data_IF_774575335375
#
_entry.id   IF_774575335375
#
_cell.length_a   1.000
_cell.length_b   1.000
_cell.length_c   1.000
_cell.angle_alpha   90.00
_cell.angle_beta   90.00
_cell.angle_gamma   90.00
#
_symmetry.space_group_name_H-M   'P 1'
#
loop_
_entity.id
_entity.type
_entity.pdbx_description
1 polymer ?
#
# COMPACT_ATOMS: atom_id res chain seq x y z
N UNK A 1 15.41 -0.09 18.85
CA UNK A 1 15.46 1.46 17.80
C UNK A 1 14.79 1.87 18.32
N UNK A 2 15.19 3.40 18.23
CA UNK A 2 14.55 4.63 18.72
C UNK A 2 13.88 4.85 18.05
N UNK A 3 12.64 5.12 18.42
CA UNK A 3 11.27 5.36 18.08
C UNK A 3 10.94 6.16 16.79
N UNK A 4 11.90 7.05 16.79
CA UNK A 4 11.94 7.73 15.47
C UNK A 4 12.52 7.40 13.99
N UNK A 5 13.11 6.11 14.21
CA UNK A 5 13.32 5.66 13.48
C UNK A 5 12.65 4.19 13.03
N UNK A 6 12.02 4.25 13.36
CA UNK A 6 11.31 2.61 13.84
C UNK A 6 10.03 2.49 12.96
N UNK A 7 9.15 3.68 13.20
CA UNK A 7 8.36 4.03 12.13
C UNK A 7 8.27 3.72 10.23
N UNK A 8 9.05 4.61 9.87
CA UNK A 8 9.91 4.97 8.74
C UNK A 8 10.71 3.81 7.80
N UNK A 9 11.16 3.02 8.94
CA UNK A 9 12.09 2.03 8.54
C UNK A 9 11.03 0.52 8.17
N UNK A 10 9.85 0.48 9.38
CA UNK A 10 8.36 -0.30 8.47
C UNK A 10 8.11 0.55 7.88
N UNK A 11 7.67 1.47 7.03
CA UNK A 11 7.07 1.87 5.92
C UNK A 11 7.91 1.59 4.81
N UNK A 12 9.14 1.85 5.29
CA UNK A 12 10.42 1.42 3.79
C UNK A 12 10.54 -0.03 3.62
N UNK A 13 10.29 -1.01 4.19
CA UNK A 13 10.03 -2.27 3.98
C UNK A 13 8.64 -2.54 3.45
N UNK A 14 7.44 -2.38 3.76
CA UNK A 14 6.64 -1.78 2.78
C UNK A 14 6.74 -1.49 1.74
N UNK A 15 6.90 -0.52 1.32
CA UNK A 15 7.03 0.01 0.18
C UNK A 15 7.99 -0.35 -0.71
N UNK A 16 9.13 -1.61 -0.18
CA UNK A 16 9.48 -2.38 -0.89
C UNK A 16 8.97 -3.94 -1.14
N UNK A 17 8.34 -4.60 -0.30
CA UNK A 17 7.46 -5.22 -0.88
C UNK A 17 6.15 -4.92 -1.68
N UNK A 18 5.64 -3.64 -1.59
CA UNK A 18 4.44 -3.77 -2.44
C UNK A 18 5.19 -3.12 -3.51
N UNK A 19 6.45 -2.95 -3.83
CA UNK A 19 7.03 -2.29 -5.43
C UNK A 19 7.45 -3.66 -5.82
N UNK A 20 7.82 -4.53 -5.32
CA UNK A 20 8.37 -5.95 -6.40
C UNK A 20 6.94 -6.78 -6.23
N UNK A 21 5.88 -6.96 -5.59
CA UNK A 21 4.62 -7.18 -5.76
C UNK A 21 3.75 -6.88 -6.65
N UNK A 22 4.27 -5.72 -7.72
CA UNK A 22 3.42 -5.20 -8.70
C UNK A 22 3.66 -6.39 -10.00
N UNK A 23 4.73 -6.79 -10.24
CA UNK A 23 4.85 -7.77 -11.74
C UNK A 23 4.22 -8.61 -11.44
N UNK A 24 3.96 -9.33 -10.39
CA UNK A 24 3.48 -10.87 -9.87
C UNK A 24 1.89 -10.21 -9.92
N UNK A 25 1.49 -9.40 -9.34
CA UNK A 25 -0.16 -8.69 -9.66
C UNK A 25 -0.46 -8.70 -11.37
N UNK A 26 0.35 -7.69 -11.84
CA UNK A 26 0.30 -7.81 -13.42
C UNK A 26 0.51 -9.19 -14.20
N UNK A 27 1.20 -10.07 -13.92
CA UNK A 27 1.43 -11.55 -14.54
C UNK A 27 0.08 -12.33 -14.30
N UNK A 28 -0.20 -12.46 -12.83
CA UNK A 28 -1.64 -12.78 -12.16
C UNK A 28 -2.27 -12.72 -13.26
N UNK A 29 -2.97 -11.03 -13.72
CA UNK A 29 -3.90 -11.35 -14.52
C UNK A 29 -4.45 -11.80 -16.27
N UNK A 30 -2.71 -12.70 -16.53
CA UNK A 30 -3.23 -13.60 -17.60
C UNK A 30 -3.67 -14.64 -17.47
N UNK A 31 -4.20 -15.31 -15.79
CA UNK A 31 -4.70 -16.18 -15.66
C UNK A 31 -6.20 -15.99 -14.64
N UNK A 32 -6.02 -14.94 -14.12
CA UNK A 32 -7.20 -15.04 -13.56
C UNK A 32 -7.74 -13.69 -13.83
N UNK A 33 -8.99 -13.20 -13.65
CA UNK A 33 -9.76 -12.33 -13.16
C UNK A 33 -9.81 -11.30 -12.54
N UNK A 34 -9.92 -9.89 -12.17
CA UNK A 34 -9.11 -9.01 -10.91
C UNK A 34 -9.86 -9.42 -9.58
N UNK A 35 -11.87 -10.10 -9.47
CA UNK A 35 -12.06 -10.19 -8.33
C UNK A 35 -11.82 -11.25 -8.05
N UNK A 36 -11.22 -12.32 -8.39
CA UNK A 36 -10.82 -13.51 -8.25
C UNK A 36 -9.47 -14.24 -7.74
N UNK A 37 -8.43 -12.47 -8.40
CA UNK A 37 -7.09 -12.45 -7.88
C UNK A 37 -7.34 -11.77 -6.05
N UNK A 38 -8.01 -10.84 -6.09
CA UNK A 38 -8.50 -10.10 -4.94
C UNK A 38 -8.74 -11.11 -3.80
N UNK A 39 -9.91 -11.87 -3.89
CA UNK A 39 -10.14 -12.82 -3.22
C UNK A 39 -9.47 -14.08 -2.90
N UNK A 40 -8.27 -14.42 -3.95
CA UNK A 40 -7.42 -15.37 -3.61
C UNK A 40 -6.32 -15.20 -2.33
N UNK A 41 -5.96 -13.90 -3.26
CA UNK A 41 -4.67 -13.16 -2.45
C UNK A 41 -5.10 -12.99 -0.34
N UNK A 42 -6.13 -12.61 -0.83
CA UNK A 42 -6.79 -11.97 0.74
C UNK A 42 -7.18 -13.05 1.19
N UNK A 43 -7.81 -14.48 1.10
CA UNK A 43 -7.55 -15.61 1.29
C UNK A 43 -6.10 -16.06 2.51
N UNK A 44 -5.13 -15.84 1.49
CA UNK A 44 -4.12 -16.69 1.60
C UNK A 44 -3.43 -15.70 2.51
N UNK A 45 -3.54 -14.33 2.52
CA UNK A 45 -3.21 -13.15 3.13
C UNK A 45 -3.74 -13.80 4.51
N UNK A 46 -4.78 -13.33 4.63
CA UNK A 46 -5.40 -14.16 5.94
C UNK A 46 -4.87 -15.29 6.87
N UNK A 47 -4.95 -16.69 6.21
CA UNK A 47 -4.46 -17.96 6.57
C UNK A 47 -3.17 -17.85 7.19
N UNK A 48 -2.45 -16.74 6.30
CA UNK A 48 -0.71 -17.21 6.83
C UNK A 48 -0.67 -15.85 7.96
N UNK A 49 -1.73 -14.87 7.85
CA UNK A 49 -1.50 -14.69 9.28
C UNK A 49 -2.07 -14.90 10.90
N UNK A 50 -3.16 -15.60 10.67
CA UNK A 50 -3.53 -16.11 11.14
C UNK A 50 -2.71 -17.35 12.05
N UNK A 51 -1.97 -17.86 10.96
CA UNK A 51 -0.97 -18.47 11.34
C UNK A 51 0.47 -18.63 11.49
N UNK A 52 0.60 -17.24 11.04
CA UNK A 52 1.93 -16.73 11.47
C UNK A 52 1.82 -15.15 12.68
N UNK A 53 0.84 -15.31 13.54
CA UNK A 53 0.30 -14.30 14.40
C UNK A 53 1.52 -14.07 15.70
N UNK A 54 1.90 -15.26 15.96
CA UNK A 54 2.96 -15.51 17.68
C UNK A 54 3.94 -14.67 16.59
N UNK A 55 4.84 -15.39 16.16
CA UNK A 55 5.89 -15.23 15.15
C UNK A 55 5.91 -13.48 14.84
N UNK A 56 4.54 -13.16 14.00
CA UNK A 56 4.81 -11.70 14.01
C UNK A 56 4.73 -10.69 15.16
N UNK A 57 4.07 -11.10 15.81
CA UNK A 57 3.72 -10.32 17.42
C UNK A 57 4.99 -10.62 17.94
N UNK A 58 5.62 -11.34 17.73
CA UNK A 58 7.28 -11.61 18.48
C UNK A 58 8.10 -10.87 17.70
N UNK A 59 7.70 -9.95 16.57
CA UNK A 59 9.23 -9.51 15.25
C UNK A 59 8.69 -8.16 15.85
N UNK A 60 7.41 -7.73 15.93
CA UNK A 60 6.78 -6.20 16.16
C UNK A 60 7.22 -6.31 17.25
N UNK A 61 7.31 -6.93 18.29
CA UNK A 61 7.32 -6.73 19.78
C UNK A 61 6.29 -6.19 20.07
N UNK A 62 4.85 -6.47 19.45
CA UNK A 62 3.14 -6.54 20.15
C UNK A 62 2.94 -7.39 21.00
N UNK A 63 2.31 -7.49 22.10
CA UNK A 63 1.77 -8.33 22.91
C UNK A 63 0.56 -8.57 22.46
N UNK A 64 -0.37 -9.86 22.72
CA UNK A 64 -1.37 -9.81 22.35
C UNK A 64 -2.73 -8.82 23.14
N UNK A 65 -3.37 -8.41 22.86
CA UNK A 65 -4.60 -7.50 23.62
C UNK A 65 -5.37 -8.13 24.42
N UNK A 66 -5.64 -7.40 25.41
CA UNK A 66 -6.62 -8.11 26.40
C UNK A 66 -7.51 -8.32 25.97
N UNK A 67 -9.00 -9.48 26.28
CA UNK A 67 -9.88 -9.89 25.45
C UNK A 67 -11.11 -8.41 25.25
N UNK A 68 -11.04 -8.15 26.59
CA UNK A 68 -12.09 -6.52 26.07
C UNK A 68 -11.74 -5.72 24.85
N UNK A 69 -10.41 -5.89 24.13
CA UNK A 69 -10.25 -5.20 23.03
C UNK A 69 -10.68 -5.80 21.98
N UNK A 70 -11.55 -6.97 21.63
CA UNK A 70 -11.84 -7.64 20.60
C UNK A 70 -12.75 -6.81 19.85
N UNK A 71 -13.83 -6.30 20.42
CA UNK A 71 -15.00 -6.26 19.75
C UNK A 71 -14.58 -5.05 18.81
N UNK A 72 -13.11 -3.70 19.65
CA UNK A 72 -12.93 -2.63 18.84
C UNK A 72 -11.80 -3.29 17.53
N UNK A 73 -11.00 -4.20 17.99
CA UNK A 73 -10.49 -4.77 16.45
C UNK A 73 -11.20 -5.28 15.30
N UNK A 74 -12.57 -5.88 15.82
CA UNK A 74 -13.43 -6.56 14.38
C UNK A 74 -14.14 -4.75 13.81
N UNK A 75 -14.59 -4.24 14.70
CA UNK A 75 -15.09 -3.09 13.78
C UNK A 75 -14.02 -2.29 13.46
N UNK A 76 -12.83 -1.83 13.78
CA UNK A 76 -11.77 -1.29 12.98
C UNK A 76 -11.62 -1.97 11.92
N UNK A 77 -10.97 -3.19 12.04
CA UNK A 77 -10.58 -4.04 11.08
C UNK A 77 -11.24 -4.88 9.89
N UNK A 78 -12.77 -4.69 10.68
CA UNK A 78 -13.96 -4.09 9.40
C UNK A 78 -13.84 -3.46 7.88
N UNK A 79 -13.90 -2.30 8.98
CA UNK A 79 -14.34 -0.46 8.84
C UNK A 79 -13.09 -0.46 7.21
N UNK A 80 -11.74 -0.74 8.13
CA UNK A 80 -10.74 -0.82 7.33
C UNK A 80 -10.62 -1.56 5.86
N UNK A 81 -10.41 -3.31 6.39
CA UNK A 81 -11.16 -4.30 5.24
C UNK A 81 -11.93 -3.92 3.95
N UNK A 82 -13.33 -2.92 4.49
CA UNK A 82 -13.60 -2.66 3.35
C UNK A 82 -13.31 -1.50 2.64
N UNK A 83 -12.72 -0.82 2.68
CA UNK A 83 -11.71 0.23 2.62
C UNK A 83 -10.49 -0.39 0.95
N UNK A 84 -9.91 -1.11 1.94
CA UNK A 84 -8.81 -1.70 1.88
C UNK A 84 -9.60 -2.92 0.26
N UNK A 85 -10.47 -3.55 0.80
CA UNK A 85 -11.10 -3.88 -0.55
C UNK A 85 -11.41 -3.47 -1.88
N UNK A 86 -12.04 -2.46 -1.55
CA UNK A 86 -12.49 -1.32 -2.63
C UNK A 86 -11.49 -1.04 -3.45
N UNK A 87 -10.01 -0.62 -2.68
CA UNK A 87 -9.06 0.18 -3.04
C UNK A 87 -8.21 -0.86 -4.28
N UNK A 88 -8.15 -2.40 -3.60
CA UNK A 88 -7.22 -3.53 -4.02
C UNK A 88 -8.55 -3.98 -5.28
N UNK A 89 -9.47 -3.87 -5.36
CA UNK A 89 -10.39 -4.36 -6.47
C UNK A 89 -10.21 -2.71 -7.74
N UNK A 90 -10.37 -1.68 -7.69
CA UNK A 90 -10.37 -0.65 -8.22
C UNK A 90 -8.84 -0.58 -9.05
N UNK A 91 -7.73 -1.06 -7.91
CA UNK A 91 -6.68 -1.13 -8.87
C UNK A 91 -6.61 -2.16 -9.62
N UNK A 92 -6.64 -3.44 -9.16
CA UNK A 92 -6.80 -4.54 -9.65
C UNK A 92 -7.70 -4.25 -11.26
N UNK A 93 -8.73 -3.90 -11.09
CA UNK A 93 -9.39 -3.73 -12.68
C UNK A 93 -8.63 -2.68 -13.49
N UNK A 94 -7.78 -1.79 -12.60
CA UNK A 94 -7.70 -0.41 -13.52
C UNK A 94 -6.02 -1.06 -14.27
N UNK A 95 -5.46 -2.02 -13.39
CA UNK A 95 -3.94 -2.71 -14.11
C UNK A 95 -4.45 -3.59 -15.39
N UNK A 96 -5.67 -3.88 -15.75
CA UNK A 96 -6.34 -4.71 -17.14
C UNK A 96 -5.98 -3.80 -18.14
N UNK A 97 -6.35 -2.42 -17.85
CA UNK A 97 -6.34 -1.64 -18.76
C UNK A 97 -5.90 -0.65 -18.97
N UNK A 98 -4.78 -0.47 -17.94
CA UNK A 98 -3.55 0.50 -18.09
C UNK A 98 -2.20 0.33 -18.13
N UNK A 99 -1.18 0.53 -18.06
CA UNK A 99 0.26 0.24 -18.03
C UNK A 99 0.36 0.19 -16.77
N UNK A 100 1.33 -0.85 -16.50
CA UNK A 100 1.54 -1.04 -14.74
C UNK A 100 2.55 -0.16 -14.20
N UNK A 101 2.97 0.49 -14.82
CA UNK A 101 3.52 2.00 -14.47
C UNK A 101 2.72 3.22 -14.43
N UNK A 102 2.09 3.41 -15.12
CA UNK A 102 0.66 4.14 -14.96
C UNK A 102 -0.03 4.26 -13.95
N UNK A 103 -0.43 2.48 -13.85
CA UNK A 103 -1.10 2.39 -11.94
C UNK A 103 -0.16 2.46 -11.28
N UNK A 104 0.73 2.02 -11.46
CA UNK A 104 1.32 2.88 -9.98
C UNK A 104 1.85 4.09 -9.61
N UNK A 105 2.02 5.21 -11.00
CA UNK A 105 1.79 6.62 -11.09
C UNK A 105 0.50 6.72 -10.63
N UNK A 106 -0.52 6.69 -10.50
CA UNK A 106 -1.83 7.01 -10.41
C UNK A 106 -2.17 6.63 -8.81
N UNK A 107 -2.18 5.22 -8.66
CA UNK A 107 -1.90 5.07 -7.22
C UNK A 107 -1.47 5.86 -6.24
N UNK A 108 -0.22 5.95 -6.50
CA UNK A 108 0.77 6.79 -5.46
C UNK A 108 0.31 8.18 -5.32
N UNK A 109 -0.55 8.59 -6.14
CA UNK A 109 -1.54 10.19 -5.86
C UNK A 109 -2.06 10.45 -4.84
N UNK A 110 -2.19 9.13 -3.93
CA UNK A 110 -2.62 8.93 -2.41
C UNK A 110 -1.52 10.11 -1.36
N UNK A 111 -0.46 10.05 -1.72
CA UNK A 111 0.51 11.28 -1.44
C UNK A 111 0.02 12.39 -1.28
N UNK A 112 -1.16 12.62 -2.34
CA UNK A 112 -1.68 14.25 -2.40
C UNK A 112 -3.13 14.24 -1.49
N UNK A 113 -3.66 13.47 -1.71
CA UNK A 113 -4.87 12.86 -0.72
C UNK A 113 -4.69 12.72 0.70
N UNK A 114 -3.42 11.89 1.31
CA UNK A 114 -3.97 11.90 2.59
C UNK A 114 -3.65 13.30 3.01
N UNK A 115 -2.56 14.18 2.89
CA UNK A 115 -2.50 15.20 3.58
C UNK A 115 -3.59 16.29 3.10
N UNK A 116 -4.25 16.33 1.98
CA UNK A 116 -5.60 16.87 2.25
C UNK A 116 -7.02 16.27 3.14
N UNK A 117 -7.02 15.03 2.98
CA UNK A 117 -7.25 14.78 4.13
C UNK A 117 -7.37 15.06 5.44
N UNK A 118 -6.32 15.27 5.71
CA UNK A 118 -5.77 15.70 7.37
C UNK A 118 -5.86 16.86 7.20
N UNK A 119 -6.15 17.89 6.02
CA UNK A 119 -6.59 19.62 6.68
C UNK A 119 -8.15 19.81 7.15
N UNK A 120 -8.92 18.76 6.51
CA UNK A 120 -9.79 18.31 6.52
C UNK A 120 -10.12 18.00 8.39
N UNK A 121 -9.40 17.00 8.70
CA UNK A 121 -9.19 16.40 9.98
C UNK A 121 -8.62 17.31 10.89
N UNK A 122 -7.95 18.57 10.86
CA UNK A 122 -7.27 19.48 12.08
C UNK A 122 -6.47 19.02 11.97
N UNK A 123 -5.60 18.43 11.21
CA UNK A 123 -4.02 18.30 10.66
C UNK A 123 -3.15 18.38 9.84
N UNK A 124 -2.14 19.59 9.64
CA UNK A 124 -1.77 20.61 8.67
C UNK A 124 -0.37 19.88 8.96
N UNK A 125 0.27 19.59 7.69
CA UNK A 125 1.41 18.86 7.69
C UNK A 125 2.74 19.78 7.78
N UNK A 126 3.45 19.56 8.21
CA UNK A 126 4.74 20.99 7.79
C UNK A 126 5.20 20.90 6.43
N UNK A 127 5.99 22.32 6.68
CA UNK A 127 6.39 22.90 4.74
C UNK A 127 7.34 22.23 4.70
N UNK A 128 8.15 21.67 5.45
CA UNK A 128 9.22 20.74 4.87
C UNK A 128 8.19 18.97 4.50
N UNK A 129 7.09 18.68 5.01
CA UNK A 129 6.82 17.76 4.60
C UNK A 129 5.95 17.99 2.97
N UNK A 130 5.08 19.18 3.14
CA UNK A 130 4.40 19.50 1.38
C UNK A 130 5.54 19.40 0.58
N UNK A 131 7.20 20.54 0.56
CA UNK A 131 8.20 20.30 -0.67
C UNK A 131 8.76 18.84 -0.75
N UNK A 132 8.43 18.01 0.33
CA UNK A 132 8.69 16.68 0.57
C UNK A 132 7.50 15.93 -1.04
N UNK A 133 6.13 16.23 -0.79
CA UNK A 133 5.12 15.30 -1.22
C UNK A 133 4.98 16.53 -2.90
N UNK A 134 5.46 17.46 -2.95
CA UNK A 134 5.97 18.13 -4.01
C UNK A 134 6.63 17.64 -4.95
N UNK A 135 8.19 17.45 -4.53
CA UNK A 135 9.12 16.84 -4.87
C UNK A 135 9.08 15.02 -5.11
N UNK A 136 8.14 14.75 -4.75
CA UNK A 136 8.16 13.31 -4.87
C UNK A 136 6.74 12.91 -6.00
N UNK A 137 5.63 13.99 -6.46
CA UNK A 137 5.14 14.01 -7.25
C UNK A 137 5.78 14.38 -8.59
N UNK A 138 6.75 15.08 -8.81
CA UNK A 138 7.57 15.58 -9.90
C UNK A 138 8.45 14.20 -9.98
N UNK A 139 8.90 13.77 -9.18
CA UNK A 139 10.04 12.34 -8.98
C UNK A 139 9.07 11.18 -10.24
N UNK A 140 7.84 10.75 -9.54
CA UNK A 140 7.06 9.98 -9.57
C UNK A 140 6.29 10.26 -11.38
N UNK A 141 6.36 11.32 -11.61
CA UNK A 141 6.04 11.80 -12.94
C UNK A 141 7.20 11.55 -14.13
N UNK A 142 8.29 11.72 -13.74
CA UNK A 142 9.69 11.30 -14.42
C UNK A 142 10.10 9.66 -14.63
N UNK A 143 9.35 9.04 -13.11
CA UNK A 143 9.78 7.41 -13.30
C UNK A 143 8.16 6.92 -14.17
N UNK A 144 7.33 7.66 -14.12
CA UNK A 144 5.82 6.01 -14.77
C UNK A 144 5.52 7.08 -15.63
N UNK A 145 5.41 8.39 -15.91
CA UNK A 145 4.78 9.26 -17.42
C UNK A 145 6.23 8.84 -18.57
N UNK A 146 5.83 7.64 -19.37
CA UNK A 146 6.42 7.62 -20.66
C UNK A 146 6.01 8.44 -21.70
N UNK A 147 5.39 7.92 -22.12
CA UNK A 147 4.15 8.65 -23.31
C UNK A 147 2.87 10.00 -22.92
N UNK A 148 1.84 10.01 -23.90
CA UNK A 148 1.32 11.31 -23.69
C UNK A 148 -0.01 10.74 -22.50
N UNK A 149 -0.17 12.25 -21.80
CA UNK A 149 -1.60 12.09 -20.87
C UNK A 149 -2.75 11.90 -21.33
N UNK A 150 -2.49 11.14 -22.25
CA UNK A 150 -4.20 10.46 -22.55
C UNK A 150 -4.81 9.83 -21.30
N UNK A 151 -6.07 9.85 -20.98
CA UNK A 151 -6.82 8.89 -19.69
C UNK A 151 -7.35 8.29 -20.49
N UNK A 152 -7.66 7.33 -19.98
CA UNK A 152 -8.56 5.86 -20.33
C UNK A 152 -9.04 5.77 -19.15
N UNK A 153 -10.40 5.18 -19.36
CA UNK A 153 -11.20 4.20 -18.18
C UNK A 153 -10.40 3.70 -16.97
N UNK A 154 -9.59 3.29 -17.44
CA UNK A 154 -8.40 2.64 -16.44
C UNK A 154 -7.74 3.51 -15.23
N UNK A 155 -7.28 3.88 -15.99
CA UNK A 155 -6.81 5.53 -15.25
C UNK A 155 -7.73 6.16 -14.21
N UNK A 156 -8.90 6.31 -14.45
CA UNK A 156 -9.89 7.15 -13.59
C UNK A 156 -10.30 6.13 -12.64
N UNK A 157 -10.77 4.63 -12.74
CA UNK A 157 -10.83 3.84 -12.22
C UNK A 157 -9.74 4.02 -10.60
N UNK A 158 -8.29 3.84 -11.83
CA UNK A 158 -7.10 3.73 -10.74
C UNK A 158 -7.04 4.95 -9.70
N UNK A 159 -7.40 5.82 -9.92
CA UNK A 159 -7.40 7.36 -9.34
C UNK A 159 -8.33 7.20 -8.61
N UNK A 160 -9.66 6.58 -8.37
CA UNK A 160 -10.87 6.16 -7.24
C UNK A 160 -9.68 5.18 -6.59
N UNK A 161 -9.01 4.35 -6.89
CA UNK A 161 -8.74 3.18 -5.68
C UNK A 161 -7.60 4.19 -4.94
N UNK A 162 -6.74 5.25 -5.82
CA UNK A 162 -5.77 5.94 -4.99
C UNK A 162 -6.68 6.56 -3.42
N UNK A 163 -8.01 7.35 -3.68
CA UNK A 163 -8.62 8.00 -3.24
C UNK A 163 -8.99 6.75 -1.83
N UNK A 164 -9.27 5.63 -2.69
CA UNK A 164 -9.70 4.58 -1.47
C UNK A 164 -8.73 3.87 -0.78
N UNK A 165 -6.91 4.20 -0.75
CA UNK A 165 -6.09 4.26 -0.26
C UNK A 165 -5.78 5.09 0.88
N UNK A 166 -6.21 6.26 0.32
CA UNK A 166 -6.10 7.44 0.99
C UNK A 166 -6.50 7.50 2.67
N UNK A 167 -8.16 7.29 2.19
CA UNK A 167 -8.96 6.96 3.30
C UNK A 167 -7.99 5.58 4.39
N UNK A 168 -8.09 4.71 3.41
CA UNK A 168 -7.78 3.64 4.35
C UNK A 168 -5.88 3.77 5.24
N UNK A 169 -5.66 4.61 4.42
CA UNK A 169 -4.40 4.87 5.68
C UNK A 169 -4.57 6.11 6.41
N UNK A 170 -5.87 6.92 6.31
CA UNK A 170 -6.26 7.80 7.31
C UNK A 170 -7.00 6.97 8.54
N UNK A 171 -7.77 6.12 8.18
CA UNK A 171 -8.04 5.06 9.41
C UNK A 171 -7.32 4.52 9.83
N UNK A 172 -6.25 3.60 9.07
CA UNK A 172 -5.29 2.77 10.48
C UNK A 172 -4.62 4.00 10.97
N UNK A 173 -4.32 5.73 10.87
CA UNK A 173 -3.64 6.70 11.66
C UNK A 173 -4.60 6.52 12.75
N UNK A 174 -5.98 7.27 12.42
CA UNK A 174 -6.93 7.59 13.35
C UNK A 174 -7.61 6.22 14.22
N UNK A 175 -7.77 4.99 14.32
CA UNK A 175 -7.97 4.26 14.48
C UNK A 175 -7.06 3.21 14.96
N UNK A 176 -6.05 2.29 14.39
CA UNK A 176 -5.19 1.23 14.30
C UNK A 176 -4.35 1.59 15.57
N UNK A 177 -3.85 3.10 16.16
CA UNK A 177 -2.48 3.34 16.97
C UNK A 177 -2.24 2.43 18.32
N UNK A 178 -4.15 1.90 18.84
CA UNK A 178 -3.69 1.22 20.36
C UNK A 178 -3.81 -0.03 19.75
N UNK A 179 -4.26 -0.39 18.61
CA UNK A 179 -4.77 -2.12 18.30
C UNK A 179 -3.52 -2.66 17.98
N UNK A 180 -3.64 -4.21 18.31
CA UNK A 180 -2.81 -4.83 17.66
C UNK A 180 -2.35 -4.96 16.19
N UNK A 181 -1.03 -4.54 15.23
CA UNK A 181 -1.05 -4.85 14.11
C UNK A 181 -1.37 -6.10 13.12
N UNK A 182 -0.90 -7.31 13.35
CA UNK A 182 -1.26 -8.69 12.93
C UNK A 182 -2.73 -8.54 12.68
N UNK A 183 -3.50 -8.83 14.32
CA UNK A 183 -4.51 -8.93 14.02
C UNK A 183 -5.27 -7.93 13.99
N UNK A 184 -4.82 -6.75 13.45
CA UNK A 184 -6.23 -5.85 12.85
C UNK A 184 -5.83 -6.23 11.21
N UNK A 185 -4.75 -6.57 10.56
CA UNK A 185 -4.34 -6.93 9.34
C UNK A 185 -4.72 -8.11 8.93
N UNK A 186 -4.91 -9.11 9.95
CA UNK A 186 -5.79 -10.35 10.04
C UNK A 186 -7.11 -10.13 9.96
N UNK A 187 -7.50 -9.78 10.36
CA UNK A 187 -9.44 -8.98 10.25
C UNK A 187 -9.16 -7.96 9.05
N UNK A 188 -8.66 -7.42 8.93
CA UNK A 188 -8.18 -6.77 7.28
C UNK A 188 -8.57 -7.70 6.27
N UNK A 189 -7.73 -8.63 6.20
CA UNK A 189 -7.66 -9.57 5.08
C UNK A 189 -9.69 -10.32 5.14
N UNK A 190 -9.41 -10.97 6.36
CA UNK A 190 -9.88 -11.68 5.87
C UNK A 190 -11.88 -10.76 5.67
N UNK A 191 -11.96 -9.75 6.19
CA UNK A 191 -13.26 -8.51 5.54
C UNK A 191 -12.73 -8.63 3.98
N UNK A 192 -11.75 -8.51 3.69
CA UNK A 192 -11.74 -8.48 1.60
C UNK A 192 -11.76 -9.73 1.43
N UNK A 193 -11.20 -10.75 1.81
CA UNK A 193 -11.58 -12.00 1.60
C UNK A 193 -13.22 -12.69 1.22
N UNK A 194 -13.62 -12.06 2.42
CA UNK A 194 -15.18 -12.33 2.23
C UNK A 194 -16.04 -11.18 1.44
N UNK A 195 -15.40 -10.11 1.60
CA UNK A 195 -16.51 -9.30 0.22
C UNK A 195 -16.03 -9.78 -0.86
N UNK A 196 -14.11 -9.88 -1.48
CA UNK A 196 -13.87 -10.25 -2.71
C UNK A 196 -14.36 -11.90 -3.21
N UNK A 197 -14.59 -12.90 -2.29
CA UNK A 197 -15.43 -13.78 -2.63
C UNK A 197 -16.32 -13.64 -2.94
N UNK A 198 -17.74 -12.91 -2.08
CA UNK A 198 -18.94 -12.78 -2.73
C UNK A 198 -18.99 -12.02 -4.36
N UNK A 199 -18.34 -11.27 -4.55
CA UNK A 199 -18.35 -10.09 -5.80
C UNK A 199 -17.52 -11.26 -6.84
N UNK A 200 -16.25 -11.86 -6.92
CA UNK A 200 -16.23 -12.77 -7.71
C UNK A 200 -17.79 -13.48 -8.31
N UNK A 201 -17.86 -14.43 -7.01
CA UNK A 201 -18.72 -15.36 -7.81
C UNK A 201 -19.68 -14.75 -8.68
N UNK A 202 -20.78 -13.42 -8.55
CA UNK A 202 -21.25 -12.73 -8.71
C UNK A 202 -21.04 -12.01 -10.38
N UNK A 203 -20.15 -12.26 -10.40
CA UNK A 203 -18.89 -10.81 -11.51
C UNK A 203 -17.99 -11.88 -12.71
N UNK A 204 -17.81 -13.09 -12.13
CA UNK A 204 -16.75 -14.03 -12.70
C UNK A 204 -17.00 -14.93 -12.40
N UNK A 205 -16.36 -16.13 -13.39
CA UNK A 205 -16.42 -17.74 -12.80
C UNK A 205 -15.37 -17.95 -12.18
N UNK A 206 -14.55 -18.18 -11.23
CA UNK A 206 -13.42 -18.61 -10.55
C UNK A 206 -12.77 -19.95 -10.71
N UNK A 207 -12.21 -19.99 -11.53
CA UNK A 207 -11.50 -21.24 -12.11
C UNK A 207 -10.28 -21.86 -11.74
N UNK A 208 -10.39 -23.26 -10.75
CA UNK A 208 -9.44 -23.90 -10.24
C UNK A 208 -7.93 -24.21 -10.76
N UNK A 209 -8.23 -24.15 -12.53
CA UNK A 209 -6.98 -23.91 -13.68
C UNK A 209 -6.43 -22.53 -13.59
N UNK A 210 -7.33 -21.79 -13.23
CA UNK A 210 -6.34 -20.32 -13.33
C UNK A 210 -6.15 -20.05 -11.97
N UNK A 211 -6.08 -20.16 -10.91
CA UNK A 211 -5.71 -20.20 -9.56
C UNK A 211 -4.28 -21.06 -9.16
N UNK A 212 -4.38 -22.12 -9.56
CA UNK A 212 -3.24 -23.10 -10.50
C UNK A 212 -2.17 -22.68 -11.19
N UNK A 213 -2.46 -21.94 -11.95
CA UNK A 213 -1.49 -21.39 -13.08
C UNK A 213 -0.66 -20.06 -12.51
N UNK A 214 -1.60 -19.40 -11.66
CA UNK A 214 -0.49 -18.33 -10.79
C UNK A 214 -0.36 -18.16 -9.53
N UNK A 215 -0.26 -19.56 -9.11
CA UNK A 215 -0.17 -19.57 -7.42
C UNK A 215 0.79 -19.64 -7.20
N UNK A 216 1.88 -18.94 -7.41
CA UNK A 216 3.18 -18.39 -7.05
C UNK A 216 3.37 -17.10 -6.99
N UNK A 217 2.33 -16.51 -7.81
CA UNK A 217 2.05 -14.97 -7.81
C UNK A 217 1.02 -14.62 -6.82
N UNK A 218 0.13 -15.43 -6.80
CA UNK A 218 -1.25 -15.23 -5.29
C UNK A 218 -0.04 -15.58 -4.30
N UNK A 219 0.81 -16.79 -4.09
CA UNK A 219 1.23 -16.61 -2.21
C UNK A 219 2.79 -15.95 -2.41
N UNK A 220 3.38 -15.52 -3.46
CA UNK A 220 4.45 -14.41 -3.06
C UNK A 220 3.41 -12.76 -2.72
N UNK A 221 2.27 -12.74 -3.47
CA UNK A 221 1.56 -11.82 -2.96
C UNK A 221 0.86 -11.23 -1.79
N UNK A 222 0.39 -12.32 -1.59
CA UNK A 222 -0.09 -12.89 0.10
C UNK A 222 0.34 -12.53 0.72
N UNK A 223 2.13 -13.67 0.83
CA UNK A 223 2.83 -13.75 1.85
C UNK A 223 3.29 -12.07 2.29
N UNK A 224 3.81 -11.41 0.84
CA UNK A 224 4.66 -10.38 1.09
C UNK A 224 4.06 -8.99 0.86
N UNK A 225 3.21 -9.00 -0.01
CA UNK A 225 2.73 -7.68 -0.33
C UNK A 225 1.39 -7.32 1.06
N UNK A 226 0.77 -8.83 1.43
CA UNK A 226 -0.57 -8.81 1.68
C UNK A 226 0.12 -8.55 3.33
N UNK A 227 0.77 -10.04 4.14
CA UNK A 227 0.96 -10.20 5.31
C UNK A 227 1.94 -9.66 6.08
N UNK A 228 2.98 -9.07 5.30
CA UNK A 228 4.19 -8.27 5.98
C UNK A 228 4.34 -7.05 5.46
N UNK A 229 3.50 -6.37 4.05
CA UNK A 229 4.10 -5.47 4.13
C UNK A 229 2.51 -4.65 4.27
N UNK A 230 1.47 -5.28 4.98
CA UNK A 230 0.39 -4.46 5.80
C UNK A 230 -0.05 -4.35 6.86
N UNK A 231 0.83 -5.77 7.65
CA UNK A 231 1.26 -5.55 8.87
C UNK A 231 2.36 -4.43 9.42
N UNK A 232 3.28 -4.03 8.80
CA UNK A 232 4.29 -3.34 8.55
C UNK A 232 3.89 -1.98 8.23
N UNK A 233 2.96 -2.00 7.81
CA UNK A 233 2.20 -0.29 7.00
C UNK A 233 1.55 0.01 8.74
N UNK A 234 0.85 -0.87 9.40
CA UNK A 234 0.04 -0.47 10.45
C UNK A 234 1.43 0.08 11.81
N UNK A 235 2.38 -0.97 11.71
CA UNK A 235 3.26 -0.64 12.27
C UNK A 235 4.31 0.56 12.30
N UNK A 236 4.20 0.75 11.28
CA UNK A 236 4.66 1.86 10.65
C UNK A 236 4.08 3.86 11.32
N UNK A 237 2.72 3.35 10.90
CA UNK A 237 1.94 4.18 11.03
C UNK A 237 1.97 4.58 12.57
N UNK A 238 2.15 3.35 13.11
CA UNK A 238 1.83 4.12 14.67
C UNK A 238 3.00 5.32 15.28
N UNK A 239 3.63 5.18 14.27
CA UNK A 239 5.14 6.23 14.81
C UNK A 239 5.44 7.14 14.04
N UNK A 240 4.77 7.25 12.69
CA UNK A 240 5.17 8.13 11.81
C UNK A 240 3.56 8.74 11.49
N UNK A 241 3.46 10.53 11.44
CA UNK A 241 2.58 10.87 10.79
C UNK A 241 1.90 10.52 9.28
N UNK A 242 1.02 10.73 9.05
CA UNK A 242 0.08 10.05 8.07
C UNK A 242 0.75 10.51 6.61
N UNK A 243 1.27 12.05 6.61
CA UNK A 243 1.80 12.42 5.69
C UNK A 243 3.06 12.15 5.15
N UNK A 244 3.68 11.68 6.39
CA UNK A 244 5.06 11.61 5.93
C UNK A 244 5.34 9.83 5.42
N UNK A 245 3.97 9.05 6.15
CA UNK A 245 3.87 7.76 6.00
C UNK A 245 3.54 7.20 4.59
N UNK A 246 2.89 8.24 4.02
CA UNK A 246 2.23 8.00 2.45
C UNK A 246 3.78 8.57 1.85
N UNK A 247 4.42 9.20 1.89
CA UNK A 247 5.13 9.40 1.46
C UNK A 247 6.61 8.78 1.04
N UNK A 248 6.69 8.38 1.97
CA UNK A 248 7.40 6.86 2.34
C UNK A 248 6.99 5.87 1.46
N UNK A 249 5.72 5.41 1.75
CA UNK A 249 5.00 4.01 1.16
C UNK A 249 5.21 4.71 -0.54
N UNK A 250 4.81 5.95 -1.20
CA UNK A 250 5.23 5.72 -2.48
C UNK A 250 6.23 5.21 -2.80
N UNK A 251 7.57 5.21 -1.68
CA UNK A 251 8.53 4.63 -2.61
C UNK A 251 8.12 3.58 -3.28
N UNK A 252 6.94 2.68 -3.16
CA UNK A 252 6.35 1.35 -3.72
C UNK A 252 7.25 1.80 -4.87
N UNK A 253 6.89 2.58 -5.94
CA UNK A 253 7.21 2.74 -7.21
C UNK A 253 8.82 2.68 -7.70
N UNK A 254 9.48 3.34 -6.85
CA UNK A 254 11.06 3.67 -6.94
C UNK A 254 10.93 1.94 -6.74
N UNK A 255 10.71 1.17 -5.55
CA UNK A 255 11.12 -0.28 -5.44
C UNK A 255 10.60 -1.22 -6.74
N UNK A 256 9.41 -1.07 -7.21
CA UNK A 256 9.06 -1.55 -8.53
C UNK A 256 9.45 -1.38 -9.74
N UNK A 257 10.27 -0.43 -10.26
CA UNK A 257 11.39 -0.17 -11.47
C UNK A 257 12.56 -0.66 -10.57
N UNK A 258 13.32 -0.83 -9.69
CA UNK A 258 14.29 -1.44 -9.34
C UNK A 258 14.40 -2.79 -9.69
N UNK A 259 13.01 -3.13 -8.78
CA UNK A 259 12.56 -4.64 -8.92
C UNK A 259 12.40 -5.46 -10.37
N UNK A 260 11.79 -4.18 -11.94
CA UNK A 260 11.57 -4.29 -12.91
C UNK A 260 13.31 -4.89 -13.63
N UNK A 261 14.03 -3.77 -13.36
CA UNK A 261 15.60 -3.89 -13.66
C UNK A 261 16.33 -4.75 -13.40
N UNK A 262 16.01 -5.05 -12.11
CA UNK A 262 17.42 -6.63 -11.49
C UNK A 262 16.25 -7.61 -11.68
N UNK A 263 15.14 -8.20 -11.73
CA UNK A 263 14.75 -9.24 -11.48
C UNK A 263 14.18 -9.41 -13.38
N UNK A 264 13.63 -8.56 -14.05
CA UNK A 264 12.94 -8.78 -15.21
C UNK A 264 14.22 -8.09 -16.35
N UNK A 265 15.46 -7.38 -15.88
CA UNK A 265 16.11 -7.19 -16.96
C UNK A 265 16.05 -5.87 -17.73
N UNK A 266 14.86 -5.43 -17.28
CA UNK A 266 14.49 -3.86 -17.71
C UNK A 266 15.31 -3.02 -17.63
N UNK A 267 15.80 -1.83 -18.26
CA UNK A 267 16.40 -1.11 -18.59
C UNK A 267 15.88 0.54 -18.27
N UNK A 268 16.58 1.33 -16.95
CA UNK A 268 16.01 1.67 -16.86
C UNK A 268 16.62 2.97 -17.46
N UNK A 269 15.76 3.74 -18.16
CA UNK A 269 16.13 5.20 -18.48
C UNK A 269 16.61 6.32 -17.60
N UNK A 270 17.49 7.42 -17.69
CA UNK A 270 18.08 7.91 -17.23
C UNK A 270 17.04 9.18 -17.16
N UNK A 271 15.72 9.71 -17.32
CA UNK A 271 14.52 10.19 -16.83
C UNK A 271 14.14 9.35 -15.52
N UNK A 272 14.07 8.06 -15.90
CA UNK A 272 13.61 7.47 -14.86
C UNK A 272 14.63 7.14 -13.80
N UNK A 273 15.48 7.27 -13.75
CA UNK A 273 16.22 7.25 -12.88
C UNK A 273 16.87 8.63 -11.93
N UNK A 274 16.23 9.93 -12.67
CA UNK A 274 16.32 10.62 -12.10
C UNK A 274 15.38 11.35 -11.40
N UNK A 275 13.93 10.35 -11.73
CA UNK A 275 12.89 10.16 -10.54
C UNK A 275 12.78 9.60 -9.57
N UNK A 276 13.22 8.61 -9.66
CA UNK A 276 13.89 7.87 -8.17
C UNK A 276 14.88 8.28 -7.27
N UNK A 277 15.80 9.13 -7.58
CA UNK A 277 16.92 10.04 -7.13
C UNK A 277 15.90 11.40 -6.46
N UNK A 278 14.60 11.57 -6.85
CA UNK A 278 14.32 12.95 -6.89
C UNK A 278 13.45 12.21 -5.82
N UNK A 279 12.43 11.23 -5.75
CA UNK A 279 11.52 10.41 -4.79
C UNK A 279 12.35 10.35 -3.44
N UNK A 280 13.44 9.52 -3.57
CA UNK A 280 13.89 9.46 -2.44
C UNK A 280 14.52 10.09 -1.58
N UNK A 281 15.10 12.05 -2.41
CA UNK A 281 15.93 13.01 -1.83
C UNK A 281 13.93 13.23 -1.00
N UNK A 282 13.05 13.63 -1.38
CA UNK A 282 12.05 13.81 -1.13
C UNK A 282 11.68 13.22 0.08
N UNK A 283 11.45 12.24 0.45
CA UNK A 283 11.73 11.30 1.83
C UNK A 283 12.63 11.65 2.59
N UNK A 284 13.82 11.87 2.69
CA UNK A 284 15.12 12.38 3.55
C UNK A 284 14.72 13.52 3.93
N UNK A 285 14.23 14.40 3.05
CA UNK A 285 14.08 15.82 3.28
C UNK A 285 12.73 15.89 4.20
N UNK A 286 12.10 15.06 4.27
CA UNK A 286 10.61 15.21 4.65
C UNK A 286 11.01 14.70 6.37
N UNK A 287 11.67 13.83 6.49
CA UNK A 287 12.36 12.87 7.29
C UNK A 287 13.56 13.65 7.94
N UNK A 288 14.00 15.20 8.04
CA UNK A 288 14.40 16.13 7.93
C UNK A 288 13.69 16.52 9.50
N UNK A 289 13.98 16.51 10.37
CA UNK A 289 13.33 17.52 11.72
C UNK A 289 13.16 19.21 10.99
N UNK A 290 12.01 19.77 11.14
CA UNK A 290 11.54 20.73 10.97
C UNK A 290 12.14 21.82 11.88
N UNK A 291 13.10 22.82 11.41
CA UNK A 291 13.76 24.04 11.87
C UNK A 291 12.44 24.28 12.90
N UNK A 292 12.41 24.37 14.29
CA UNK A 292 11.37 25.27 14.98
C UNK A 292 12.09 26.70 14.51
N UNK A 293 11.17 27.58 13.55
CA UNK A 293 11.06 28.88 13.69
C UNK A 293 11.11 29.68 15.14
N UNK A 294 12.30 29.83 15.70
CA UNK A 294 12.07 30.46 17.03
C UNK A 294 10.74 31.27 17.00
N UNK A 295 9.92 30.82 17.98
CA UNK A 295 8.77 32.15 18.48
C UNK A 295 9.22 33.42 19.22
N UNK A 296 9.75 34.15 18.35
CA UNK A 296 9.82 35.51 19.43
C UNK A 296 8.99 35.89 20.13
#
# INVERSE_FOLDING_TARGET
>A
MNKSIKGPAFLLLCAFFWGIAFASQSNAMNHVEPYTFVFLRSTVTCLVLCAGMPLLNRLSGETEPPKASSSRHFAVGILCGTFLVLATILQQIGIVTTTTAKSGFITALYIVIVPILGIFLKRIPSRTIWLGVLLSMVGLYFLCMTDSLSLNSGDMITLCSAFAYAVHITLIDRLGGSLNSTRLSAIQFGTAAVISCVIAFIFEEPALSGALACWKDVLFVAVCSGALGYTFQIIGQKYTEPTLASLILCLESVFAAIGGWVLLNQTLSGREMFGCALMLSASVIALLPAKSGGKK
#
